data_IF_856907362969
#
_entry.id   IF_856907362969
#
_cell.length_a   1.000
_cell.length_b   1.000
_cell.length_c   1.000
_cell.angle_alpha   90.00
_cell.angle_beta   90.00
_cell.angle_gamma   90.00
#
_symmetry.space_group_name_H-M   'P 1'
#
loop_
_entity.id
_entity.type
_entity.pdbx_description
1 polymer ?
#
# COMPACT_ATOMS: atom_id res chain seq x y z
N UNK A 1 -50.69 -35.37 2.70
CA UNK A 1 -49.74 -34.03 2.89
C UNK A 1 -48.49 -34.77 3.39
N UNK A 2 -47.67 -34.07 1.81
CA UNK A 2 -46.56 -35.07 1.86
C UNK A 2 -45.55 -34.64 3.11
N UNK A 3 -44.57 -35.13 3.00
CA UNK A 3 -43.41 -35.25 3.98
C UNK A 3 -42.42 -34.37 3.58
N UNK A 4 -41.68 -33.96 3.89
CA UNK A 4 -40.01 -33.57 3.77
C UNK A 4 -38.92 -33.57 4.98
N UNK A 5 -37.95 -33.65 5.02
CA UNK A 5 -37.03 -34.22 6.28
C UNK A 5 -36.13 -33.24 7.06
N UNK A 6 -36.13 -33.51 7.94
CA UNK A 6 -34.49 -32.99 8.73
C UNK A 6 -33.23 -33.10 7.96
N UNK A 7 -32.51 -31.95 7.87
CA UNK A 7 -30.88 -32.29 7.65
C UNK A 7 -30.40 -31.89 8.49
N UNK A 8 -29.93 -32.83 9.60
CA UNK A 8 -28.71 -32.42 10.76
C UNK A 8 -27.54 -33.37 9.84
N UNK A 9 -26.40 -32.46 9.44
CA UNK A 9 -25.35 -32.70 9.23
C UNK A 9 -24.15 -32.76 10.71
N UNK A 10 -23.86 -34.00 11.05
CA UNK A 10 -23.39 -34.21 12.05
C UNK A 10 -21.76 -34.73 11.76
N UNK A 11 -20.33 -34.07 12.77
CA UNK A 11 -19.42 -35.21 13.07
C UNK A 11 -17.83 -34.67 11.69
N UNK A 12 -16.97 -34.93 11.88
CA UNK A 12 -16.27 -35.55 13.70
C UNK A 12 -15.41 -34.35 14.13
N UNK A 13 -14.61 -35.00 15.90
CA UNK A 13 -13.56 -34.32 16.31
C UNK A 13 -12.36 -34.65 15.97
N UNK A 14 -11.36 -34.43 15.61
CA UNK A 14 -10.28 -35.20 16.36
C UNK A 14 -9.38 -34.82 16.64
N UNK A 15 -8.78 -35.63 18.00
CA UNK A 15 -8.13 -35.58 19.01
C UNK A 15 -6.67 -36.38 18.38
N UNK A 16 -5.58 -35.75 18.93
CA UNK A 16 -4.45 -36.27 18.86
C UNK A 16 -3.27 -35.34 19.05
N UNK A 17 -2.81 -35.12 20.19
CA UNK A 17 -1.41 -35.45 21.11
C UNK A 17 -0.29 -36.40 20.76
N UNK A 18 0.66 -35.07 20.64
CA UNK A 18 2.26 -35.39 20.74
C UNK A 18 2.60 -34.60 20.91
N UNK A 19 3.78 -34.16 21.60
CA UNK A 19 4.59 -34.44 22.53
C UNK A 19 5.77 -34.22 22.36
N UNK A 20 6.58 -33.67 23.63
CA UNK A 20 7.68 -33.29 23.80
C UNK A 20 9.00 -32.80 22.76
N UNK A 21 9.49 -31.98 23.45
CA UNK A 21 10.61 -31.13 24.28
C UNK A 21 11.91 -30.24 23.89
N UNK A 22 12.61 -30.36 24.97
CA UNK A 22 13.38 -28.85 24.55
C UNK A 22 14.85 -28.76 24.47
N UNK A 23 15.28 -28.64 23.51
CA UNK A 23 17.39 -27.80 23.86
C UNK A 23 17.67 -27.26 23.00
N UNK A 24 18.25 -25.98 23.38
CA UNK A 24 19.84 -25.75 23.55
C UNK A 24 21.01 -25.53 22.57
N UNK A 25 21.19 -24.19 22.47
CA UNK A 25 22.45 -23.21 22.47
C UNK A 25 23.26 -23.75 21.14
N UNK A 26 23.45 -22.61 20.80
CA UNK A 26 25.29 -22.56 19.87
C UNK A 26 25.03 -21.00 19.74
N UNK A 27 25.92 -20.29 20.32
CA UNK A 27 26.87 -19.17 19.78
C UNK A 27 27.53 -19.49 18.89
N UNK A 28 28.65 -18.61 18.69
CA UNK A 28 29.82 -18.26 17.51
C UNK A 28 29.72 -18.33 16.45
N UNK A 29 31.10 -17.76 15.43
CA UNK A 29 31.77 -16.77 15.67
C UNK A 29 32.20 -16.21 14.21
N UNK A 30 32.88 -15.01 14.27
CA UNK A 30 33.44 -14.18 12.88
C UNK A 30 33.33 -14.33 11.20
N UNK A 31 32.69 -13.20 11.10
CA UNK A 31 34.27 -12.39 10.21
C UNK A 31 33.58 -11.20 10.00
N UNK A 32 33.85 -9.76 10.16
CA UNK A 32 34.16 -8.60 10.09
C UNK A 32 35.29 -8.17 8.16
N UNK A 33 35.08 -8.17 7.28
CA UNK A 33 35.85 -7.07 6.58
C UNK A 33 35.18 -6.61 5.43
N UNK A 34 35.44 -5.07 5.16
CA UNK A 34 35.09 -4.22 3.77
C UNK A 34 36.27 -3.94 2.85
N UNK A 35 36.54 -2.96 1.85
CA UNK A 35 35.64 -2.98 0.90
C UNK A 35 36.49 -2.67 -0.42
N UNK A 36 35.90 -2.98 -1.50
CA UNK A 36 36.52 -2.59 -2.99
C UNK A 36 35.80 -2.69 -4.53
N UNK A 37 35.79 -2.09 -5.69
CA UNK A 37 36.66 -0.95 -5.59
C UNK A 37 36.10 -0.63 -7.11
N UNK A 38 35.20 0.79 -7.44
CA UNK A 38 35.63 1.46 -8.71
C UNK A 38 34.41 1.50 -9.52
N UNK A 39 33.75 2.36 -9.87
CA UNK A 39 33.44 2.98 -11.10
C UNK A 39 32.37 2.31 -12.32
N UNK A 40 31.31 3.21 -12.57
CA UNK A 40 31.42 3.74 -14.06
C UNK A 40 30.00 4.75 -13.61
N UNK A 41 28.87 5.54 -14.08
CA UNK A 41 29.94 7.21 -14.25
C UNK A 41 28.83 8.23 -14.22
N UNK A 42 29.13 9.82 -14.48
CA UNK A 42 28.21 10.79 -13.80
C UNK A 42 27.30 11.08 -14.87
N UNK A 43 26.22 10.68 -14.44
CA UNK A 43 24.91 11.56 -15.67
C UNK A 43 24.16 12.29 -15.06
N UNK A 44 24.56 12.95 -15.06
CA UNK A 44 23.07 14.46 -15.08
C UNK A 44 23.02 15.38 -14.58
N UNK A 45 23.12 16.72 -14.37
CA UNK A 45 22.05 18.13 -13.37
C UNK A 45 20.43 17.39 -13.32
N UNK A 46 19.75 17.87 -12.75
CA UNK A 46 18.58 19.00 -12.54
C UNK A 46 17.97 18.14 -11.29
N UNK A 47 17.06 19.66 -11.01
CA UNK A 47 17.19 19.97 -10.10
C UNK A 47 17.33 20.04 -8.59
N UNK A 48 18.79 20.99 -8.17
CA UNK A 48 19.03 20.93 -6.61
C UNK A 48 18.02 21.41 -5.63
N UNK A 49 17.53 20.98 -4.61
CA UNK A 49 16.80 21.33 -3.23
C UNK A 49 15.37 20.67 -3.04
N UNK A 50 14.43 21.67 -3.93
CA UNK A 50 12.88 21.42 -3.63
C UNK A 50 12.44 20.33 -4.01
N UNK A 51 12.41 19.45 -5.13
CA UNK A 51 11.82 18.16 -5.23
C UNK A 51 11.60 16.75 -4.19
N UNK A 52 13.34 17.39 -3.36
CA UNK A 52 13.54 16.02 -2.25
C UNK A 52 12.20 16.03 -0.73
N UNK A 53 11.69 17.04 -0.91
CA UNK A 53 10.40 17.41 -0.34
C UNK A 53 9.16 17.20 -0.57
N UNK A 54 9.05 16.80 -2.31
CA UNK A 54 7.87 16.58 -2.92
C UNK A 54 7.97 15.26 -4.01
N UNK A 55 7.00 14.45 -4.05
CA UNK A 55 6.95 13.16 -4.61
C UNK A 55 6.04 13.58 -5.53
N UNK A 56 6.12 12.71 -6.65
CA UNK A 56 5.46 12.84 -7.90
C UNK A 56 4.36 11.38 -7.62
N UNK A 57 3.00 11.90 -7.48
CA UNK A 57 1.74 10.91 -7.76
C UNK A 57 0.78 10.67 -8.49
N UNK A 58 0.65 9.44 -8.94
CA UNK A 58 -0.19 9.45 -10.04
C UNK A 58 -1.63 9.38 -9.41
N UNK A 59 -2.48 9.90 -9.53
CA UNK A 59 -3.90 9.09 -9.46
C UNK A 59 -4.37 8.82 -10.49
N UNK A 60 -5.31 7.22 -10.77
CA UNK A 60 -6.24 6.84 -11.01
C UNK A 60 -7.42 6.67 -11.07
N UNK A 61 -8.01 6.86 -11.57
CA UNK A 61 -9.62 6.41 -10.86
C UNK A 61 -9.74 4.82 -11.88
N UNK A 62 -10.76 3.95 -10.95
CA UNK A 62 -10.83 2.68 -10.48
C UNK A 62 -12.69 2.99 -10.91
N UNK A 63 -13.04 1.71 -11.95
CA UNK A 63 -14.35 1.77 -12.28
C UNK A 63 -15.21 3.07 -12.68
N UNK A 64 -16.22 3.19 -12.00
CA UNK A 64 -17.15 4.32 -12.37
C UNK A 64 -16.77 5.70 -12.03
N UNK A 65 -15.57 5.40 -11.33
CA UNK A 65 -15.28 7.01 -10.77
C UNK A 65 -15.10 7.87 -11.63
N UNK A 66 -15.21 9.49 -11.36
CA UNK A 66 -14.69 10.17 -12.21
C UNK A 66 -13.35 10.24 -12.61
N UNK A 67 -12.74 10.62 -13.65
CA UNK A 67 -11.42 10.65 -13.96
C UNK A 67 -10.47 12.21 -13.98
N UNK A 68 -9.94 12.23 -13.13
CA UNK A 68 -8.98 13.62 -13.08
C UNK A 68 -8.46 13.66 -14.29
N UNK A 69 -8.81 15.18 -14.97
CA UNK A 69 -8.02 15.99 -16.12
C UNK A 69 -6.60 16.12 -15.77
N UNK A 70 -5.88 16.20 -14.30
CA UNK A 70 -4.53 15.99 -13.75
C UNK A 70 -4.70 14.68 -13.11
N UNK A 71 -3.39 13.71 -13.69
CA UNK A 71 -3.53 12.42 -13.40
C UNK A 71 -2.23 12.62 -12.12
N UNK A 72 -1.11 13.29 -12.46
CA UNK A 72 0.08 13.53 -12.59
C UNK A 72 0.24 14.57 -11.41
N UNK A 73 0.81 14.49 -10.33
CA UNK A 73 0.81 15.93 -9.25
C UNK A 73 2.29 15.61 -8.17
N UNK A 74 2.43 16.43 -7.85
CA UNK A 74 3.59 17.07 -6.81
C UNK A 74 3.79 17.18 -5.46
N UNK A 75 3.26 16.10 -4.43
CA UNK A 75 2.53 15.92 -3.32
C UNK A 75 3.92 16.28 -2.31
N UNK A 76 3.70 16.86 -1.32
CA UNK A 76 4.41 16.95 -0.01
C UNK A 76 4.53 15.38 0.64
N UNK A 77 5.96 15.39 0.66
CA UNK A 77 6.18 13.85 1.10
C UNK A 77 5.30 13.24 3.02
N UNK A 78 5.04 15.01 3.77
CA UNK A 78 4.30 15.02 4.53
C UNK A 78 3.09 14.73 4.64
N UNK A 79 2.97 14.95 3.45
CA UNK A 79 1.17 14.66 3.14
C UNK A 79 0.43 13.64 3.61
N UNK A 80 -0.67 13.34 4.33
CA UNK A 80 -0.97 12.41 4.39
C UNK A 80 -2.63 11.84 3.68
N UNK A 81 -2.59 10.35 3.67
CA UNK A 81 -4.11 9.79 2.47
C UNK A 81 -5.00 10.59 3.25
N UNK A 82 -5.20 10.74 4.00
CA UNK A 82 -6.84 11.15 4.48
C UNK A 82 -6.73 12.45 3.48
N UNK A 83 -5.55 13.73 3.48
CA UNK A 83 -5.81 14.59 2.93
C UNK A 83 -5.37 14.33 1.75
N UNK A 84 -5.28 13.69 1.10
CA UNK A 84 -5.11 13.69 -0.47
C UNK A 84 -6.73 12.91 -0.97
N UNK A 85 -7.53 12.37 0.10
CA UNK A 85 -8.95 11.71 -0.20
C UNK A 85 -9.39 13.19 -0.34
N UNK A 86 -9.38 14.36 0.74
CA UNK A 86 -10.04 15.36 1.02
C UNK A 86 -9.94 15.97 -0.13
N UNK A 87 -8.59 16.04 -0.99
CA UNK A 87 -7.91 16.67 -1.73
C UNK A 87 -8.89 16.65 -3.40
N UNK A 88 -9.36 14.96 -3.79
CA UNK A 88 -10.12 14.62 -4.61
C UNK A 88 -11.45 14.73 -4.56
N UNK A 89 -11.76 14.09 -3.54
CA UNK A 89 -13.24 14.71 -3.55
C UNK A 89 -13.63 16.39 -3.35
N UNK A 90 -13.17 17.20 -3.07
CA UNK A 90 -13.00 18.44 -3.41
C UNK A 90 -12.95 18.74 -5.16
N UNK A 91 -11.75 18.24 -5.23
CA UNK A 91 -11.31 18.65 -6.75
C UNK A 91 -12.90 17.90 -8.16
N UNK A 92 -13.07 16.55 -7.53
CA UNK A 92 -14.00 15.89 -8.38
C UNK A 92 -14.92 16.20 -7.62
N UNK A 93 -15.67 17.60 -6.71
CA UNK A 93 -17.02 18.05 -6.32
C UNK A 93 -17.81 17.18 -5.96
N UNK A 94 -17.37 15.59 -5.31
CA UNK A 94 -17.87 14.71 -4.38
C UNK A 94 -18.44 15.26 -3.18
N UNK A 95 -19.64 15.04 -2.94
CA UNK A 95 -20.49 15.01 -1.60
C UNK A 95 -19.45 14.55 -0.46
N UNK A 96 -19.29 15.29 0.58
CA UNK A 96 -18.48 15.50 1.51
C UNK A 96 -18.84 13.73 2.79
N UNK A 97 -20.48 13.66 2.31
CA UNK A 97 -20.72 12.23 2.32
C UNK A 97 -20.33 10.84 1.97
N UNK A 98 -19.71 11.25 0.56
CA UNK A 98 -19.50 9.92 -0.47
C UNK A 98 -18.09 9.65 0.39
N UNK A 99 -18.19 8.12 0.73
CA UNK A 99 -16.66 7.89 0.70
C UNK A 99 -15.49 7.89 -0.62
N UNK A 100 -14.61 7.58 -0.80
CA UNK A 100 -13.69 7.72 -1.42
C UNK A 100 -12.40 6.71 -0.78
N UNK A 101 -12.11 5.35 -1.60
CA UNK A 101 -11.02 4.61 -1.00
C UNK A 101 -9.69 4.79 -2.01
N UNK A 102 -8.64 5.16 -1.09
CA UNK A 102 -7.30 4.75 -2.06
C UNK A 102 -6.81 3.49 -1.78
N UNK A 103 -6.23 3.61 -3.39
CA UNK A 103 -5.29 2.29 -3.19
C UNK A 103 -4.13 1.54 -3.70
N UNK A 104 -2.86 1.05 -2.86
CA UNK A 104 -1.34 1.44 -3.72
C UNK A 104 -1.56 -0.27 -4.09
N UNK A 105 -0.98 -0.18 -5.16
CA UNK A 105 -0.36 -1.34 -6.35
C UNK A 105 -1.74 -2.04 -6.46
N UNK A 106 -2.90 -1.34 -6.57
CA UNK A 106 -3.92 -2.37 -7.19
C UNK A 106 -4.41 -3.23 -5.83
N UNK A 107 -4.20 -3.44 -5.06
CA UNK A 107 -3.92 -4.64 -3.38
C UNK A 107 -4.58 -4.40 -2.31
N UNK A 108 -4.12 -2.95 -1.50
CA UNK A 108 -4.44 -2.70 -0.39
C UNK A 108 -4.64 -1.16 -0.08
N UNK A 109 -5.35 -0.77 0.97
CA UNK A 109 -5.92 0.31 1.31
C UNK A 109 -4.91 0.60 2.11
N UNK A 110 -4.24 1.64 2.23
CA UNK A 110 -2.84 2.32 3.33
C UNK A 110 -4.12 3.19 4.28
N UNK A 111 -3.69 3.48 5.44
CA UNK A 111 -4.16 3.99 6.70
C UNK A 111 -4.54 5.42 6.25
N UNK A 112 -5.65 6.24 6.74
CA UNK A 112 -5.85 7.33 6.41
C UNK A 112 -4.38 8.35 7.06
N UNK A 113 -4.43 8.18 8.21
CA UNK A 113 -3.15 8.56 8.81
C UNK A 113 -1.74 8.58 8.16
N UNK A 114 -1.40 7.82 7.50
CA UNK A 114 -0.36 7.16 6.70
C UNK A 114 -0.12 8.77 5.98
N UNK A 115 1.73 8.69 5.78
CA UNK A 115 2.22 9.69 5.17
C UNK A 115 2.22 9.11 3.55
N UNK A 116 2.14 9.80 2.45
CA UNK A 116 2.28 9.91 1.08
C UNK A 116 3.70 9.60 0.68
N UNK A 117 5.13 9.91 1.34
CA UNK A 117 6.51 9.65 1.88
C UNK A 117 6.51 8.36 2.12
N UNK A 118 5.82 7.93 3.15
CA UNK A 118 6.81 6.45 3.34
C UNK A 118 6.08 5.35 2.43
N UNK A 119 4.60 5.88 1.81
CA UNK A 119 4.06 5.22 0.98
C UNK A 119 4.91 5.19 -0.30
N UNK A 120 5.57 6.19 -1.00
CA UNK A 120 6.07 6.42 -1.29
C UNK A 120 7.86 5.86 -1.83
N UNK A 121 8.38 5.65 -0.68
CA UNK A 121 9.41 4.73 -0.08
C UNK A 121 9.44 3.38 -0.30
N UNK A 122 8.36 2.63 0.33
CA UNK A 122 8.24 1.32 0.58
C UNK A 122 7.23 1.02 -1.11
N UNK A 123 6.78 1.44 -2.14
CA UNK A 123 5.73 0.91 -2.58
C UNK A 123 6.21 2.25 -4.10
N UNK A 124 7.02 3.12 -4.21
CA UNK A 124 6.97 3.74 -5.00
C UNK A 124 8.07 3.04 -6.49
N UNK A 125 7.99 3.32 -7.82
CA UNK A 125 8.23 3.40 -8.89
C UNK A 125 8.53 4.08 -9.68
N UNK A 126 9.80 4.05 -10.75
CA UNK A 126 9.79 5.40 -11.84
C UNK A 126 9.87 6.41 -11.67
N UNK A 127 10.35 6.96 -10.32
CA UNK A 127 10.46 7.63 -9.50
C UNK A 127 9.11 8.86 -8.93
N UNK A 128 7.90 7.91 -9.42
CA UNK A 128 6.33 8.34 -8.96
C UNK A 128 5.67 6.94 -7.95
N UNK A 129 4.58 7.46 -7.19
CA UNK A 129 3.82 6.47 -6.75
C UNK A 129 2.26 6.62 -7.37
N UNK A 130 2.15 5.15 -7.31
CA UNK A 130 0.67 5.07 -8.51
C UNK A 130 -0.62 5.28 -7.59
N UNK A 131 -1.65 5.61 -7.19
CA UNK A 131 -2.48 5.26 -6.24
C UNK A 131 -3.89 5.39 -7.27
N UNK A 132 -4.55 4.22 -6.71
CA UNK A 132 -6.24 3.90 -7.95
C UNK A 132 -7.29 4.45 -7.02
N UNK A 133 -7.82 5.66 -6.89
CA UNK A 133 -8.80 6.34 -6.20
C UNK A 133 -10.51 5.55 -6.53
N UNK A 134 -11.21 5.04 -6.05
CA UNK A 134 -12.73 4.48 -5.96
C UNK A 134 -13.59 5.07 -4.88
N UNK A 135 -14.82 5.20 -5.43
CA UNK A 135 -16.09 5.74 -4.72
C UNK A 135 -16.39 4.45 -4.23
N UNK A 136 -15.86 3.18 -4.18
CA UNK A 136 -16.59 1.78 -4.14
C UNK A 136 -15.48 0.80 -3.55
N UNK A 137 -15.46 0.10 -2.61
CA UNK A 137 -14.22 -1.26 -2.45
C UNK A 137 -14.17 -1.39 -3.33
N UNK A 138 -12.83 -1.87 -4.19
CA UNK A 138 -12.72 -2.76 -5.14
C UNK A 138 -11.32 -3.86 -4.95
N UNK A 139 -10.70 -3.47 -3.96
CA UNK A 139 -9.33 -4.41 -3.33
C UNK A 139 -9.46 -4.67 -2.25
N UNK A 140 -9.19 -5.75 -1.54
CA UNK A 140 -9.00 -5.72 0.32
C UNK A 140 -8.20 -7.45 0.07
#
# INVERSE_FOLDING_TARGET
MAEEPESALQLPPSTAADGEGPTEVSPETATPEPPSSAAVSPGTEEPAGDTKKKIDVLLKAVGDTPIMKTKKWAVERTRTIQGLIDFIKKFLKLVASEQLFIYVNQSFAPSPDQEVGTLYECFGSDGKLVLHYCKSQAWG
#
